data_IF_831624524931
#
_entry.id   IF_831624524931
#
_cell.length_a   1.000
_cell.length_b   1.000
_cell.length_c   1.000
_cell.angle_alpha   90.00
_cell.angle_beta   90.00
_cell.angle_gamma   90.00
#
_symmetry.space_group_name_H-M   'P 1'
#
loop_
_entity.id
_entity.type
_entity.pdbx_description
1 polymer ?
#
# COMPACT_ATOMS: atom_id res chain seq x y z
N UNK A 1 2.50 -1.95 33.49
CA UNK A 1 1.67 -0.81 34.49
C UNK A 1 0.65 -0.75 33.32
N UNK A 2 -0.47 -0.15 33.05
CA UNK A 2 -1.12 0.19 31.90
C UNK A 2 -1.58 1.76 31.98
N UNK A 3 -1.11 1.98 30.74
CA UNK A 3 -0.62 3.66 31.12
C UNK A 3 -1.76 4.34 29.70
N UNK A 4 -2.62 5.41 29.46
CA UNK A 4 -3.95 5.75 28.73
C UNK A 4 -2.82 6.99 27.84
N UNK A 5 -2.55 6.37 26.58
CA UNK A 5 -1.64 7.18 25.46
C UNK A 5 -2.74 8.19 24.53
N UNK A 6 -2.59 9.44 24.06
CA UNK A 6 -2.96 9.80 22.68
C UNK A 6 -1.36 9.71 21.26
N UNK A 7 -2.26 9.58 20.50
CA UNK A 7 -1.20 9.90 18.76
C UNK A 7 -0.99 11.04 19.21
N UNK A 8 -0.06 11.23 19.00
CA UNK A 8 0.69 13.06 18.40
C UNK A 8 0.43 13.02 17.44
N UNK A 9 -0.12 14.03 17.37
CA UNK A 9 -0.72 14.89 15.68
C UNK A 9 0.44 14.42 15.04
N UNK A 10 0.40 14.21 13.83
CA UNK A 10 1.83 14.21 12.71
C UNK A 10 1.10 13.88 11.23
N UNK A 11 2.09 15.02 10.44
CA UNK A 11 1.40 15.12 9.36
C UNK A 11 2.28 13.45 8.29
N UNK A 12 1.44 13.04 7.66
CA UNK A 12 2.27 11.58 6.86
C UNK A 12 1.53 12.26 5.71
N UNK A 13 2.51 11.79 4.60
CA UNK A 13 2.22 11.75 3.12
C UNK A 13 1.52 9.86 2.77
N UNK A 14 0.39 9.65 2.05
CA UNK A 14 -0.06 8.64 1.67
C UNK A 14 -0.73 9.10 0.13
N UNK A 15 -1.04 7.64 -0.60
CA UNK A 15 -1.14 7.69 -1.81
C UNK A 15 -2.55 5.93 -1.75
N UNK A 16 -3.12 6.07 -2.32
CA UNK A 16 -4.05 4.98 -2.44
C UNK A 16 -3.83 4.31 -3.36
N UNK A 17 -3.72 2.94 -3.42
CA UNK A 17 -3.59 1.79 -4.26
C UNK A 17 -4.53 2.03 -4.95
N UNK A 18 -4.81 2.16 -5.95
CA UNK A 18 -6.13 2.00 -6.84
C UNK A 18 -5.88 0.72 -7.76
N UNK A 19 -5.20 -0.12 -7.90
CA UNK A 19 -4.75 -0.85 -9.01
C UNK A 19 -4.28 -0.96 -10.06
N UNK A 20 -4.96 0.88 -10.66
CA UNK A 20 -4.13 1.36 -11.92
C UNK A 20 -3.19 2.54 -11.91
N UNK A 21 -2.31 2.62 -10.57
CA UNK A 21 -1.84 3.63 -10.42
C UNK A 21 -0.52 2.93 -10.34
N UNK A 22 0.37 2.27 -10.68
CA UNK A 22 1.30 1.73 -10.30
C UNK A 22 2.59 2.48 -10.21
N UNK A 23 2.55 3.38 -11.32
CA UNK A 23 3.71 4.34 -11.74
C UNK A 23 3.67 5.46 -10.74
N UNK A 24 2.74 5.51 -10.32
CA UNK A 24 2.35 7.10 -9.52
C UNK A 24 3.14 6.14 -7.48
N UNK A 25 2.82 5.21 -7.13
CA UNK A 25 3.10 4.21 -5.93
C UNK A 25 4.88 3.80 -6.35
N UNK A 26 5.37 3.73 -7.33
CA UNK A 26 6.57 3.56 -7.49
C UNK A 26 7.56 4.74 -7.31
N UNK A 27 6.78 5.73 -7.70
CA UNK A 27 7.18 7.05 -7.84
C UNK A 27 7.25 7.53 -6.04
N UNK A 28 6.19 7.47 -5.31
CA UNK A 28 6.14 7.81 -4.08
C UNK A 28 6.93 6.37 -2.80
N UNK A 29 7.21 5.61 -3.25
CA UNK A 29 7.85 4.64 -2.52
C UNK A 29 8.80 4.19 -2.88
N UNK A 30 8.66 4.22 -4.00
CA UNK A 30 10.34 3.35 -4.24
C UNK A 30 11.05 2.51 -4.51
N UNK A 31 12.06 1.76 -4.04
CA UNK A 31 12.41 0.27 -3.70
C UNK A 31 11.48 -0.07 -2.62
N UNK A 32 10.48 0.21 -1.80
CA UNK A 32 10.04 -0.30 -0.99
C UNK A 32 8.38 -0.88 -1.48
N UNK A 33 8.36 -0.20 -2.80
CA UNK A 33 7.38 -1.21 -3.76
C UNK A 33 7.51 -2.20 -4.50
N UNK A 34 7.46 -3.23 -4.68
CA UNK A 34 7.29 -3.90 -5.61
C UNK A 34 6.36 -4.35 -6.50
N UNK A 35 6.01 -4.22 -7.90
CA UNK A 35 4.69 -4.36 -8.56
C UNK A 35 5.06 -5.71 -9.54
N UNK A 36 3.95 -6.29 -9.35
CA UNK A 36 4.01 -8.03 -10.33
C UNK A 36 2.52 -8.04 -10.72
N UNK A 37 3.16 -7.96 -12.41
CA UNK A 37 2.07 -7.76 -13.59
C UNK A 37 2.05 -9.21 -13.84
N UNK A 38 0.72 -10.07 -13.69
CA UNK A 38 0.26 -11.66 -14.06
C UNK A 38 -0.46 -11.64 -15.40
N UNK A 39 0.24 -12.15 -16.66
CA UNK A 39 -0.22 -12.70 -17.68
C UNK A 39 -1.55 -13.05 -17.16
N UNK A 40 -2.59 -12.84 -18.38
CA UNK A 40 -4.20 -13.41 -18.49
C UNK A 40 -3.94 -14.80 -18.98
N UNK A 41 -3.35 -15.39 -19.09
CA UNK A 41 -3.38 -16.86 -19.24
C UNK A 41 -2.67 -17.75 -18.24
N UNK A 42 -3.07 -18.50 -18.08
CA UNK A 42 -2.95 -19.35 -16.89
C UNK A 42 -1.73 -20.31 -17.38
N UNK A 43 -1.39 -21.90 -16.63
CA UNK A 43 -0.24 -22.29 -16.63
C UNK A 43 -0.35 -23.53 -17.81
N UNK A 44 -1.84 -23.43 -18.27
CA UNK A 44 -2.23 -24.59 -19.58
C UNK A 44 -2.66 -23.76 -20.79
N UNK A 45 -2.06 -22.66 -20.88
CA UNK A 45 -2.26 -21.64 -21.95
C UNK A 45 -3.43 -20.86 -22.69
N UNK A 46 -4.33 -21.41 -21.29
CA UNK A 46 -6.03 -20.78 -21.34
C UNK A 46 -6.19 -19.25 -20.85
N UNK A 47 -6.99 -18.45 -21.39
CA UNK A 47 -6.88 -17.10 -21.16
C UNK A 47 -8.22 -16.87 -20.36
N UNK A 48 -7.82 -16.37 -18.87
CA UNK A 48 -8.25 -16.50 -18.06
C UNK A 48 -8.82 -14.71 -17.50
N UNK A 49 -8.61 -13.79 -18.24
CA UNK A 49 -9.50 -12.16 -17.69
C UNK A 49 -8.61 -11.80 -18.33
N UNK A 50 -8.65 -10.78 -17.45
CA UNK A 50 -7.03 -8.91 -17.59
C UNK A 50 -5.68 -9.59 -16.74
N UNK A 51 -4.79 -9.07 -17.09
CA UNK A 51 -3.81 -9.03 -17.01
C UNK A 51 -4.33 -8.53 -14.84
N UNK A 52 -3.45 -8.94 -14.57
CA UNK A 52 -3.51 -8.26 -12.70
C UNK A 52 -2.16 -7.58 -12.60
N UNK A 53 -2.56 -6.96 -11.69
CA UNK A 53 -1.35 -6.06 -11.48
C UNK A 53 -1.51 -6.10 -9.02
N UNK A 54 -0.26 -6.67 -9.02
CA UNK A 54 -0.05 -7.01 -7.52
C UNK A 54 1.30 -5.77 -6.77
N UNK A 55 0.64 -5.22 -5.75
CA UNK A 55 1.43 -4.43 -5.31
C UNK A 55 1.45 -5.16 -3.65
N UNK A 56 3.28 -4.77 -3.55
CA UNK A 56 4.17 -5.49 -2.19
C UNK A 56 4.39 -4.39 -1.67
N UNK A 57 4.28 -3.66 -0.47
CA UNK A 57 5.14 -2.77 0.72
C UNK A 57 6.26 -3.85 1.09
N UNK A 58 7.44 -3.17 1.26
CA UNK A 58 8.35 -3.79 2.06
C UNK A 58 8.35 -2.86 3.32
N UNK A 59 7.79 -3.87 4.77
CA UNK A 59 7.83 -2.73 5.53
C UNK A 59 8.93 -2.85 6.80
N UNK A 60 8.64 -2.72 7.89
CA UNK A 60 9.74 -2.84 8.71
C UNK A 60 9.21 -4.14 9.13
N UNK A 61 8.21 -4.07 9.08
CA UNK A 61 7.95 -5.73 10.13
C UNK A 61 7.95 -7.29 8.49
N UNK A 62 8.38 -6.68 7.55
CA UNK A 62 8.69 -7.54 6.70
C UNK A 62 7.87 -6.84 5.28
N UNK A 63 7.67 -8.05 4.39
CA UNK A 63 6.96 -7.71 3.02
C UNK A 63 5.49 -8.10 3.24
N UNK A 64 4.22 -6.86 3.18
CA UNK A 64 2.96 -7.07 2.96
C UNK A 64 2.48 -6.62 1.83
N UNK A 65 0.99 -7.68 1.03
CA UNK A 65 0.53 -7.38 -0.16
C UNK A 65 -0.57 -5.88 0.31
N UNK A 66 -0.30 -5.12 -0.61
CA UNK A 66 -1.74 -4.20 -0.74
C UNK A 66 -2.63 -4.30 -0.87
N UNK A 67 -3.71 -4.31 -0.59
CA UNK A 67 -5.23 -4.60 -1.35
C UNK A 67 -5.47 -3.49 -2.46
N UNK A 68 -6.42 -3.56 -3.42
CA UNK A 68 -7.05 -2.05 -3.91
C UNK A 68 -7.86 -1.84 -2.85
N UNK A 69 -7.47 -0.23 -2.89
CA UNK A 69 -8.07 0.63 -2.19
C UNK A 69 -7.59 0.92 -0.97
N UNK A 70 -6.46 0.24 -0.67
CA UNK A 70 -5.58 0.71 0.31
C UNK A 70 -4.59 1.73 0.00
N UNK A 71 -4.08 2.40 1.06
CA UNK A 71 -3.44 3.67 1.42
C UNK A 71 -2.12 3.24 1.73
N UNK A 72 -1.22 3.93 0.49
CA UNK A 72 0.38 3.38 1.11
C UNK A 72 0.79 4.73 2.23
N UNK A 73 1.41 4.79 2.86
CA UNK A 73 1.57 5.62 3.94
C UNK A 73 2.67 5.78 4.28
N UNK A 74 4.13 6.90 3.76
CA UNK A 74 5.26 7.17 4.48
C UNK A 74 5.16 7.44 5.61
N UNK A 75 5.66 6.86 7.27
CA UNK A 75 5.67 6.97 8.35
C UNK A 75 6.57 8.44 8.54
N UNK A 76 6.72 8.61 10.01
CA UNK A 76 7.87 9.62 10.23
C UNK A 76 9.45 9.08 10.23
N UNK A 77 9.49 8.23 10.02
CA UNK A 77 11.11 7.96 10.14
C UNK A 77 11.12 7.56 8.68
N UNK A 78 9.81 7.56 7.49
CA UNK A 78 10.52 7.35 6.11
C UNK A 78 10.11 5.65 5.62
N UNK A 79 9.36 5.39 6.78
CA UNK A 79 9.32 4.04 6.25
C UNK A 79 7.55 3.90 5.31
N UNK A 80 7.60 2.93 4.86
CA UNK A 80 6.38 2.42 4.26
C UNK A 80 5.52 1.45 4.76
N UNK A 81 4.12 1.42 4.74
CA UNK A 81 3.50 0.58 4.63
C UNK A 81 1.92 0.34 4.39
N UNK A 82 1.19 -0.40 4.15
CA UNK A 82 0.13 -0.68 3.46
C UNK A 82 -0.92 0.03 4.93
N UNK A 83 -2.23 0.42 4.76
CA UNK A 83 -3.17 0.57 5.89
C UNK A 83 -4.52 0.78 4.89
N UNK A 84 -5.62 -0.04 5.54
CA UNK A 84 -6.59 0.21 4.81
C UNK A 84 -7.56 1.28 4.71
N UNK A 85 -8.73 1.26 3.94
CA UNK A 85 -9.34 2.66 3.36
C UNK A 85 -10.08 3.10 4.67
N UNK A 86 -10.86 2.06 5.34
CA UNK A 86 -11.72 2.62 7.07
C UNK A 86 -10.96 2.71 7.61
N UNK A 87 -9.83 2.18 7.73
CA UNK A 87 -8.73 2.22 9.04
C UNK A 87 -8.23 4.03 8.79
N UNK A 88 -7.65 3.86 7.59
CA UNK A 88 -7.27 5.23 7.09
C UNK A 88 -7.78 6.35 7.40
N UNK A 89 -8.77 6.76 7.00
CA UNK A 89 -10.12 7.75 6.97
C UNK A 89 -10.45 8.04 8.11
N UNK A 90 -9.95 7.18 9.49
CA UNK A 90 -10.89 6.97 11.11
C UNK A 90 -9.35 7.57 11.19
N UNK A 91 -8.53 7.20 11.42
CA UNK A 91 -7.39 7.55 11.79
C UNK A 91 -6.66 8.72 11.25
N UNK A 92 -6.91 9.12 10.08
CA UNK A 92 -6.27 10.62 9.20
C UNK A 92 -7.08 11.10 8.68
N UNK A 93 -7.23 12.91 8.49
CA UNK A 93 -7.63 14.02 7.81
C UNK A 93 -6.95 14.42 7.03
N UNK A 94 -7.63 15.24 5.67
CA UNK A 94 -6.79 15.57 5.12
C UNK A 94 -6.26 17.14 5.33
N UNK A 95 -4.58 16.84 5.53
CA UNK A 95 -4.42 18.56 5.97
C UNK A 95 -4.50 19.59 4.94
#
# INVERSE_FOLDING_TARGET
MIGTYRKKPVVIQAVQWTGSNPCEIQEFAGNAATITTHDPIDDMGVFVGRDRVELSINTLEGEMKAAIGDYIIKGVNGEFYPCKEEIFKKTYDLA
#
